data_IF_883845181913
#
_entry.id   IF_883845181913
#
_cell.length_a   1.000
_cell.length_b   1.000
_cell.length_c   1.000
_cell.angle_alpha   90.00
_cell.angle_beta   90.00
_cell.angle_gamma   90.00
#
_symmetry.space_group_name_H-M   'P 1'
#
loop_
_entity.id
_entity.type
_entity.pdbx_description
1 polymer ?
#
# COMPACT_ATOMS: atom_id res chain seq x y z
N UNK A 1 6.84 -24.81 -11.93
CA UNK A 1 7.38 -24.89 -11.10
C UNK A 1 7.72 -22.99 -10.87
N UNK A 2 6.47 -22.32 -10.10
CA UNK A 2 6.43 -20.75 -10.14
C UNK A 2 7.78 -20.78 -8.83
N UNK A 3 8.43 -19.42 -9.31
CA UNK A 3 9.71 -19.23 -8.40
C UNK A 3 8.72 -18.60 -7.45
N UNK A 4 9.30 -18.97 -6.16
CA UNK A 4 8.75 -18.91 -4.95
C UNK A 4 8.98 -17.21 -4.90
N UNK A 5 7.59 -16.27 -4.08
CA UNK A 5 7.90 -15.18 -4.55
C UNK A 5 8.62 -14.55 -3.25
N UNK A 6 9.32 -15.06 -2.95
CA UNK A 6 9.80 -14.44 -0.95
C UNK A 6 11.34 -14.19 -1.44
N UNK A 7 12.13 -14.15 -2.19
CA UNK A 7 13.50 -13.86 -2.44
C UNK A 7 13.92 -12.91 -3.34
N UNK A 8 12.69 -11.29 -3.51
CA UNK A 8 13.28 -10.48 -4.12
C UNK A 8 14.45 -9.35 -3.15
N UNK A 9 15.27 -9.51 -3.46
CA UNK A 9 16.21 -8.44 -2.66
C UNK A 9 15.99 -7.34 -3.12
N UNK A 10 15.70 -6.68 -2.39
CA UNK A 10 15.98 -4.94 -2.25
C UNK A 10 16.98 -4.18 -2.89
N UNK A 11 16.76 -3.74 -4.03
CA UNK A 11 17.86 -2.83 -4.87
C UNK A 11 17.80 -1.48 -4.61
N UNK A 12 16.63 -1.07 -3.41
CA UNK A 12 16.62 0.45 -2.94
C UNK A 12 17.95 0.78 -2.07
N UNK A 13 18.64 2.05 -2.44
CA UNK A 13 19.64 2.88 -1.67
C UNK A 13 19.41 4.27 -1.52
N UNK A 14 20.50 4.65 -0.68
CA UNK A 14 20.41 6.05 0.27
C UNK A 14 20.25 6.91 -1.23
N UNK A 15 21.09 7.15 -1.98
CA UNK A 15 20.66 8.22 -3.16
C UNK A 15 19.12 7.33 -3.73
N UNK A 16 18.19 6.36 -3.81
CA UNK A 16 17.19 6.19 -4.70
C UNK A 16 16.21 7.55 -2.99
N UNK A 17 16.64 6.83 -1.99
CA UNK A 17 15.85 7.07 -0.90
C UNK A 17 16.36 8.96 -0.55
N UNK A 18 16.82 9.47 -1.13
CA UNK A 18 17.20 11.14 -0.93
C UNK A 18 16.52 11.51 -2.59
N UNK A 19 16.27 10.78 -3.30
CA UNK A 19 15.52 10.85 -4.80
C UNK A 19 14.11 10.78 -4.43
N UNK A 20 13.36 9.49 -3.40
CA UNK A 20 12.30 9.61 -3.26
C UNK A 20 11.89 10.92 -2.02
N UNK A 21 12.40 11.50 -0.92
CA UNK A 21 12.42 12.24 -0.04
C UNK A 21 12.00 13.75 -1.18
N UNK A 22 12.52 14.03 -2.10
CA UNK A 22 12.32 14.92 -3.12
C UNK A 22 10.93 14.49 -4.29
N UNK A 23 10.61 13.80 -4.43
CA UNK A 23 9.56 13.17 -4.93
C UNK A 23 8.06 13.60 -4.44
N UNK A 24 8.34 12.33 -2.93
CA UNK A 24 7.58 12.25 -2.12
C UNK A 24 7.74 12.90 -0.81
N UNK A 25 6.52 13.73 -0.86
CA UNK A 25 6.22 15.10 0.55
C UNK A 25 6.33 13.87 1.75
N UNK A 26 7.27 13.00 2.27
CA UNK A 26 7.16 12.66 3.34
C UNK A 26 7.01 13.74 4.67
N UNK A 27 5.99 13.41 5.60
CA UNK A 27 6.04 14.33 7.23
C UNK A 27 7.58 14.31 7.46
N UNK A 28 7.79 15.15 8.28
CA UNK A 28 9.64 15.17 8.55
C UNK A 28 9.98 14.37 9.87
N UNK A 29 8.91 13.93 11.02
CA UNK A 29 8.61 12.98 11.54
C UNK A 29 8.48 11.74 11.36
N UNK A 30 8.39 11.52 9.81
CA UNK A 30 8.78 10.45 9.53
C UNK A 30 10.47 10.15 9.51
N UNK A 31 10.77 8.80 10.35
CA UNK A 31 12.11 7.78 10.17
C UNK A 31 11.84 7.26 8.73
N UNK A 32 12.91 7.28 8.61
CA UNK A 32 13.06 6.47 7.36
C UNK A 32 14.35 5.77 7.22
N UNK A 33 14.49 4.18 6.93
CA UNK A 33 15.32 3.21 6.63
C UNK A 33 15.75 2.54 5.69
N UNK A 34 16.79 2.95 4.83
CA UNK A 34 17.40 1.58 3.81
C UNK A 34 17.25 0.12 4.11
N UNK A 35 16.18 -0.55 3.64
CA UNK A 35 16.05 -1.58 4.02
C UNK A 35 17.26 -2.39 3.98
N UNK A 36 17.75 -3.46 4.89
CA UNK A 36 18.88 -4.37 4.38
C UNK A 36 18.41 -5.46 3.11
N UNK A 37 19.06 -6.52 2.84
CA UNK A 37 19.08 -7.54 1.95
C UNK A 37 18.20 -8.66 2.57
N UNK A 38 18.23 -8.60 4.06
CA UNK A 38 17.51 -9.79 4.95
C UNK A 38 15.75 -9.13 4.96
N UNK A 39 15.66 -7.72 4.74
CA UNK A 39 14.40 -7.64 4.97
C UNK A 39 13.49 -7.87 4.06
N UNK A 40 12.15 -7.84 4.73
CA UNK A 40 11.53 -8.52 3.81
C UNK A 40 9.85 -7.59 3.99
N UNK A 41 9.12 -7.21 3.05
CA UNK A 41 7.93 -6.72 3.20
C UNK A 41 7.18 -7.37 4.16
N UNK A 42 6.97 -8.83 4.41
CA UNK A 42 5.86 -9.77 4.96
C UNK A 42 6.54 -9.73 6.13
N UNK A 43 7.51 -9.69 6.72
CA UNK A 43 7.91 -9.12 7.62
C UNK A 43 8.70 -8.13 8.61
N UNK A 44 8.11 -7.19 8.39
CA UNK A 44 8.69 -5.85 8.94
C UNK A 44 9.65 -5.72 10.16
N UNK A 45 10.55 -5.02 10.53
CA UNK A 45 11.18 -4.94 11.29
C UNK A 45 10.47 -4.42 12.66
N UNK A 46 10.65 -4.30 13.89
CA UNK A 46 9.67 -4.21 15.32
C UNK A 46 9.85 -2.78 14.73
N UNK A 47 8.63 -2.08 15.02
CA UNK A 47 8.33 -0.37 15.00
C UNK A 47 8.75 0.06 13.63
N UNK A 48 8.98 -0.67 12.57
CA UNK A 48 9.27 -0.15 10.97
C UNK A 48 7.75 -0.90 10.19
N UNK A 49 7.29 -0.35 9.49
CA UNK A 49 6.42 -0.74 8.19
C UNK A 49 7.16 -0.73 7.08
N UNK A 50 6.87 -1.76 6.33
CA UNK A 50 7.64 -2.00 5.03
C UNK A 50 7.24 -2.28 3.69
N UNK A 51 6.95 -1.15 2.84
CA UNK A 51 6.51 -1.44 1.93
C UNK A 51 7.38 -1.42 0.55
N UNK A 52 6.65 -1.20 -0.60
CA UNK A 52 7.70 -1.17 -1.62
C UNK A 52 7.74 -0.07 -2.20
N UNK A 53 8.40 0.23 -3.13
CA UNK A 53 8.45 1.74 -3.73
C UNK A 53 7.00 1.58 -4.92
N UNK A 54 6.69 0.67 -5.60
CA UNK A 54 5.93 1.10 -6.09
C UNK A 54 4.32 1.34 -5.66
N UNK A 55 3.88 1.27 -4.47
CA UNK A 55 3.14 1.36 -3.55
C UNK A 55 3.18 2.82 -3.37
N UNK A 56 4.28 3.53 -3.05
CA UNK A 56 4.63 4.90 -2.83
C UNK A 56 4.34 5.64 -4.30
N UNK A 57 4.79 4.97 -5.60
CA UNK A 57 4.69 5.44 -6.95
C UNK A 57 2.93 5.42 -6.72
N UNK A 58 2.13 4.57 -6.64
CA UNK A 58 0.76 4.47 -6.80
C UNK A 58 -0.09 5.32 -5.93
N UNK A 59 0.01 6.40 -5.44
CA UNK A 59 -0.31 6.97 -4.12
C UNK A 59 -0.27 6.80 -2.86
N UNK A 60 0.20 6.01 -2.32
CA UNK A 60 0.33 5.81 -0.53
C UNK A 60 1.41 6.84 0.19
N UNK A 61 1.10 7.23 1.03
CA UNK A 61 1.38 8.75 1.75
C UNK A 61 1.80 8.04 3.52
N UNK A 62 2.52 8.75 3.90
CA UNK A 62 2.92 8.27 5.58
C UNK A 62 2.81 9.54 6.00
N UNK A 63 1.70 9.73 7.45
CA UNK A 63 1.11 8.64 7.95
C UNK A 63 -0.38 8.31 6.79
N UNK A 64 -0.27 6.77 7.03
CA UNK A 64 -1.60 6.32 6.50
C UNK A 64 -2.91 7.83 6.85
N UNK A 65 -3.38 7.84 5.22
CA UNK A 65 -4.91 8.39 5.63
C UNK A 65 -6.12 7.56 6.93
N UNK A 66 -6.63 8.11 7.23
CA UNK A 66 -7.60 7.33 8.11
C UNK A 66 -8.51 6.29 7.91
N UNK A 67 -9.25 7.09 6.36
CA UNK A 67 -9.94 5.91 5.57
C UNK A 67 -9.18 4.68 4.56
N UNK A 68 -7.99 5.07 4.37
CA UNK A 68 -6.90 3.45 4.47
C UNK A 68 -6.99 2.30 5.44
N UNK A 69 -6.34 3.39 6.47
CA UNK A 69 -6.43 2.35 7.82
C UNK A 69 -7.53 1.75 8.23
N UNK A 70 -8.88 2.24 7.90
CA UNK A 70 -10.23 1.80 8.26
C UNK A 70 -10.53 0.93 7.34
N UNK A 71 -9.84 0.78 6.05
CA UNK A 71 -10.38 -0.25 5.16
C UNK A 71 -9.07 -1.46 5.21
N UNK A 72 -8.08 -0.96 5.33
CA UNK A 72 -6.50 -2.53 6.29
C UNK A 72 -7.23 -2.77 7.04
N UNK A 73 -8.01 -2.24 8.10
CA UNK A 73 -8.38 -3.17 9.26
C UNK A 73 -9.57 -3.82 9.52
N UNK A 74 -10.73 -3.30 8.24
CA UNK A 74 -11.87 -4.27 7.92
C UNK A 74 -11.60 -5.16 7.13
N UNK A 75 -10.54 -5.11 6.45
CA UNK A 75 -10.48 -6.71 5.26
C UNK A 75 -9.50 -7.62 6.41
N UNK A 76 -9.34 -6.88 7.11
CA UNK A 76 -7.92 -8.19 8.13
C UNK A 76 -6.45 -8.04 6.90
N UNK A 77 -6.22 -7.19 6.47
CA UNK A 77 -5.31 -6.96 6.00
C UNK A 77 -4.45 -5.94 5.98
N UNK A 78 -2.74 -6.45 5.99
CA UNK A 78 -1.63 -5.60 5.93
C UNK A 78 -1.58 -4.45 5.16
N UNK A 79 -1.05 -3.49 5.32
CA UNK A 79 -0.41 -2.87 3.83
C UNK A 79 0.77 -3.12 2.99
N UNK A 80 1.51 -4.30 3.71
CA UNK A 80 2.52 -5.12 3.58
C UNK A 80 1.59 -6.25 2.62
N UNK A 81 0.43 -6.73 2.45
CA UNK A 81 0.08 -7.86 2.08
C UNK A 81 -0.54 -7.05 0.35
N UNK A 82 -0.91 -5.62 0.12
CA UNK A 82 -1.09 -5.04 -0.93
C UNK A 82 -0.30 -5.07 -2.09
N UNK A 83 -0.78 -5.51 -3.14
CA UNK A 83 -0.04 -5.23 -4.14
C UNK A 83 -0.13 -3.37 -4.85
N UNK A 84 0.57 -3.00 -5.72
CA UNK A 84 0.54 -1.98 -6.43
C UNK A 84 -0.56 -1.63 -6.85
N UNK A 85 -1.31 -2.37 -7.59
CA UNK A 85 -2.33 -2.36 -8.63
C UNK A 85 -3.76 -2.28 -7.41
N UNK A 86 -3.53 -3.08 -6.02
CA UNK A 86 -4.83 -3.10 -5.12
C UNK A 86 -4.48 -1.37 -4.59
N UNK A 87 -3.18 -0.92 -4.18
CA UNK A 87 -3.17 0.12 -3.81
C UNK A 87 -3.79 1.37 -4.77
N UNK A 88 -3.65 1.07 -6.03
CA UNK A 88 -3.63 2.46 -6.64
C UNK A 88 -5.49 2.56 -6.78
N UNK A 89 -6.08 1.45 -7.31
CA UNK A 89 -7.42 1.24 -7.07
C UNK A 89 -8.01 1.76 -5.76
N UNK A 90 -7.62 1.21 -4.43
CA UNK A 90 -7.99 1.73 -3.09
C UNK A 90 -7.57 2.98 -2.89
N UNK A 91 -6.77 3.89 -3.64
CA UNK A 91 -6.76 4.87 -3.13
C UNK A 91 -7.56 5.94 -4.42
N UNK A 92 -7.56 5.36 -5.48
CA UNK A 92 -8.48 5.93 -6.27
C UNK A 92 -9.93 6.21 -6.00
N UNK A 93 -10.40 4.75 -4.93
CA UNK A 93 -11.62 4.88 -4.31
C UNK A 93 -11.83 6.03 -3.62
N UNK A 94 -11.47 6.20 -2.81
CA UNK A 94 -10.90 7.27 -1.39
C UNK A 94 -10.98 7.96 -2.53
N UNK A 95 -10.04 8.78 -3.09
CA UNK A 95 -10.19 10.13 -3.84
C UNK A 95 -11.89 10.29 -4.39
N UNK A 96 -12.14 9.05 -5.18
CA UNK A 96 -13.56 9.40 -5.92
C UNK A 96 -14.51 9.19 -5.18
N UNK A 97 -15.00 8.93 -3.72
CA UNK A 97 -15.48 9.18 -2.88
C UNK A 97 -15.54 10.11 -1.54
N UNK A 98 -14.47 11.01 -2.02
CA UNK A 98 -14.38 12.32 -1.35
C UNK A 98 -14.82 13.17 -2.12
N UNK A 99 -14.25 13.22 -3.35
CA UNK A 99 -15.03 14.03 -4.46
C UNK A 99 -16.17 14.05 -4.92
N UNK A 100 -17.14 12.81 -4.64
CA UNK A 100 -18.67 12.82 -5.06
C UNK A 100 -19.25 13.26 -3.48
N UNK A 101 -18.42 13.32 -2.19
CA UNK A 101 -19.10 13.49 -0.76
C UNK A 101 -20.07 12.42 -0.48
N UNK A 102 -19.45 10.99 -0.88
CA UNK A 102 -20.03 9.73 -0.39
C UNK A 102 -19.37 9.30 0.31
N UNK A 103 -20.12 8.49 1.41
CA UNK A 103 -19.76 7.85 2.12
C UNK A 103 -19.10 6.77 1.46
N UNK A 104 -17.47 6.03 1.44
CA UNK A 104 -17.27 4.15 1.15
C UNK A 104 -17.89 3.65 1.89
N UNK A 105 -18.75 2.98 2.15
CA UNK A 105 -19.14 1.91 2.87
C UNK A 105 -18.73 0.86 2.86
N UNK A 106 -18.36 0.09 3.72
CA UNK A 106 -17.70 -1.56 3.54
C UNK A 106 -18.66 -2.45 2.65
N UNK A 107 -20.31 -1.74 2.99
CA UNK A 107 -21.58 -2.88 2.00
C UNK A 107 -21.30 -2.63 0.86
N UNK A 108 -20.81 -1.19 0.13
CA UNK A 108 -20.40 -1.10 -1.24
C UNK A 108 -18.92 -1.87 -1.83
N UNK A 109 -18.16 -1.95 -1.10
CA UNK A 109 -16.48 -2.67 -1.35
C UNK A 109 -17.03 -4.36 -1.61
N UNK A 110 -17.60 -4.61 -0.67
CA UNK A 110 -18.68 -6.03 -0.96
C UNK A 110 -19.16 -6.05 -1.70
N UNK A 111 -20.19 -5.25 -2.33
CA UNK A 111 -20.71 -5.41 -3.90
C UNK A 111 -20.09 -5.56 -4.75
N UNK A 112 -19.12 -4.30 -4.49
CA UNK A 112 -17.84 -4.95 -5.76
C UNK A 112 -16.91 -5.83 -6.27
N UNK A 113 -16.58 -6.72 -4.68
CA UNK A 113 -16.33 -7.51 -4.95
C UNK A 113 -16.55 -8.73 -5.03
N UNK A 114 -17.97 -8.76 -5.11
CA UNK A 114 -18.98 -9.53 -6.03
C UNK A 114 -19.25 -9.79 -7.24
N UNK A 115 -19.29 -8.25 -7.80
CA UNK A 115 -19.18 -7.77 -9.21
C UNK A 115 -17.77 -8.04 -9.92
N UNK A 116 -17.25 -8.66 -9.45
CA UNK A 116 -15.96 -9.37 -9.85
C UNK A 116 -15.78 -10.66 -9.92
N UNK A 117 -16.45 -11.37 -9.18
CA UNK A 117 -16.56 -12.79 -8.52
C UNK A 117 -17.89 -13.54 -9.79
N UNK A 118 -18.18 -12.36 -10.25
CA UNK A 118 -19.56 -12.93 -11.45
C UNK A 118 -18.58 -12.73 -13.03
N UNK A 119 -17.89 -13.63 -13.07
CA UNK A 119 -17.00 -14.32 -14.52
C UNK A 119 -16.83 -15.63 -14.20
N UNK A 120 -18.17 -16.78 -13.93
CA UNK A 120 -18.39 -17.59 -14.65
C UNK A 120 -19.32 -17.46 -16.07
N UNK A 121 -19.42 -17.37 -16.97
CA UNK A 121 -20.07 -17.29 -17.60
C UNK A 121 -18.98 -18.52 -19.04
#
# INVERSE_FOLDING_TARGET
MTPKSDDVISIITEDSFISFRKKIHFSNDLVMKVPARTDRTCFPLPEYVTVYESNLRAGLRFPPSPKLTDILTICGVSLAQLSYRAISIIMGLIVLFRDCRAVLSLEYLSRMGRLFSDVQG
#
